data_IF_741022476956
#
_entry.id   IF_741022476956
#
_cell.length_a   1.000
_cell.length_b   1.000
_cell.length_c   1.000
_cell.angle_alpha   90.00
_cell.angle_beta   90.00
_cell.angle_gamma   90.00
#
_symmetry.space_group_name_H-M   'P 1'
#
loop_
_entity.id
_entity.type
_entity.pdbx_description
1 polymer ?
#
# COMPACT_ATOMS: atom_id res chain seq x y z
N UNK A 1 36.11 -0.23 26.33
CA UNK A 1 35.91 0.73 25.63
C UNK A 1 34.96 0.07 24.75
N UNK A 2 33.84 0.22 25.07
CA UNK A 2 32.98 -0.09 23.84
C UNK A 2 33.05 0.76 22.57
N UNK A 3 33.01 -0.16 21.13
CA UNK A 3 32.80 0.76 20.13
C UNK A 3 31.29 0.67 20.10
N UNK A 4 30.75 2.23 20.28
CA UNK A 4 29.60 2.71 19.95
C UNK A 4 29.60 3.01 18.42
N UNK A 5 28.86 1.79 17.62
CA UNK A 5 28.92 1.54 16.41
C UNK A 5 28.01 2.69 16.01
N UNK A 6 28.67 3.54 14.69
CA UNK A 6 27.57 4.92 14.49
C UNK A 6 26.47 4.34 13.96
N UNK A 7 25.63 5.48 14.40
CA UNK A 7 24.41 5.35 14.43
C UNK A 7 23.85 4.33 12.83
N UNK A 8 24.62 5.01 11.29
CA UNK A 8 24.47 4.13 10.63
C UNK A 8 24.85 2.66 10.48
N UNK A 9 25.76 2.44 11.10
CA UNK A 9 26.60 0.70 10.94
C UNK A 9 25.69 0.51 11.77
N UNK A 10 24.80 0.65 13.01
CA UNK A 10 23.62 -0.24 13.92
C UNK A 10 22.63 -0.27 13.09
N UNK A 11 22.07 0.85 11.82
CA UNK A 11 21.19 0.21 10.76
C UNK A 11 21.28 -0.85 9.99
N UNK A 12 22.44 -0.87 9.33
CA UNK A 12 22.71 -1.43 7.90
C UNK A 12 22.94 -2.69 8.67
N UNK A 13 23.34 -3.25 10.30
CA UNK A 13 22.95 -4.52 11.12
C UNK A 13 21.69 -5.29 10.88
N UNK A 14 20.94 -4.09 11.60
CA UNK A 14 19.69 -4.78 11.56
C UNK A 14 19.18 -4.57 10.26
N UNK A 15 19.47 -4.28 9.46
CA UNK A 15 18.84 -4.77 7.77
C UNK A 15 19.21 -5.67 7.56
N UNK A 16 20.41 -5.87 7.50
CA UNK A 16 21.24 -8.02 7.71
C UNK A 16 19.86 -8.63 8.78
N UNK A 17 19.79 -8.59 9.65
CA UNK A 17 19.09 -9.33 10.46
C UNK A 17 17.56 -9.14 10.08
N UNK A 18 16.63 -8.75 8.85
CA UNK A 18 15.72 -8.57 8.27
C UNK A 18 15.81 -10.15 7.25
N UNK A 19 16.66 -10.71 6.72
CA UNK A 19 16.65 -12.32 6.87
C UNK A 19 17.59 -13.31 7.50
N UNK A 20 17.55 -13.15 9.08
CA UNK A 20 18.20 -13.88 9.88
C UNK A 20 16.51 -15.40 10.06
N UNK A 21 17.21 -16.44 9.79
CA UNK A 21 16.66 -17.47 9.69
C UNK A 21 15.75 -17.57 11.27
N UNK A 22 16.27 -17.03 12.46
CA UNK A 22 15.49 -16.75 13.76
C UNK A 22 14.10 -15.62 13.78
N UNK A 23 12.83 -16.20 13.57
CA UNK A 23 11.88 -15.02 13.63
C UNK A 23 12.09 -14.56 14.47
N UNK A 24 12.38 -14.38 16.12
CA UNK A 24 12.28 -13.47 16.75
C UNK A 24 13.45 -12.45 16.79
N UNK A 25 14.82 -12.80 16.00
CA UNK A 25 15.31 -11.80 15.69
C UNK A 25 15.36 -10.77 14.65
N UNK A 26 14.89 -11.30 13.43
CA UNK A 26 14.25 -10.71 12.68
C UNK A 26 13.04 -9.85 12.99
N UNK A 27 11.44 -10.39 13.93
CA UNK A 27 11.08 -9.75 14.19
C UNK A 27 11.56 -8.17 15.33
N UNK A 28 11.92 -8.33 15.71
CA UNK A 28 13.15 -7.35 16.43
C UNK A 28 13.44 -6.45 15.58
N UNK A 29 14.34 -7.02 14.85
CA UNK A 29 15.15 -6.56 14.22
C UNK A 29 13.98 -5.23 13.25
N UNK A 30 12.68 -5.89 12.51
CA UNK A 30 11.80 -4.79 12.15
C UNK A 30 11.35 -4.06 13.02
N UNK A 31 11.09 -4.13 14.27
CA UNK A 31 10.02 -3.33 15.44
C UNK A 31 11.70 -1.85 15.62
N UNK A 32 12.74 -2.35 16.16
CA UNK A 32 14.01 -1.38 15.56
C UNK A 32 13.85 -0.69 14.83
N UNK A 33 13.78 -1.20 13.38
CA UNK A 33 13.51 -0.30 12.14
C UNK A 33 12.68 0.52 12.12
N UNK A 34 11.42 0.18 12.59
CA UNK A 34 10.13 0.84 13.02
C UNK A 34 10.30 2.29 13.41
N UNK A 35 11.05 1.71 14.87
CA UNK A 35 11.29 2.83 15.64
C UNK A 35 12.31 3.78 15.46
N UNK A 36 13.17 3.73 14.73
CA UNK A 36 13.81 4.69 13.68
C UNK A 36 13.54 5.29 12.98
N UNK A 37 12.38 4.62 12.49
CA UNK A 37 12.13 5.83 11.37
C UNK A 37 12.63 6.18 9.95
N UNK A 38 12.53 7.16 9.58
CA UNK A 38 13.15 8.08 8.31
C UNK A 38 14.36 7.80 8.29
N UNK A 39 15.26 7.48 9.45
CA UNK A 39 16.45 7.37 9.16
C UNK A 39 16.49 5.98 8.51
N UNK A 40 16.31 5.00 8.57
CA UNK A 40 16.58 3.99 8.66
C UNK A 40 16.06 3.79 6.80
N UNK A 41 15.46 4.60 6.26
CA UNK A 41 14.72 4.73 5.05
C UNK A 41 15.99 4.14 3.71
N UNK A 42 16.75 5.36 4.03
CA UNK A 42 18.30 5.32 3.77
C UNK A 42 19.17 3.93 2.85
N UNK A 43 18.94 3.00 4.04
CA UNK A 43 19.62 1.91 4.09
C UNK A 43 18.82 0.81 3.54
N UNK A 44 16.99 1.20 3.56
CA UNK A 44 16.33 0.39 3.45
C UNK A 44 15.78 0.27 1.81
N UNK A 45 16.33 1.41 0.78
CA UNK A 45 16.20 2.08 -0.17
C UNK A 45 16.62 1.26 -0.71
N UNK A 46 18.39 1.68 -0.31
CA UNK A 46 19.24 0.67 -0.88
C UNK A 46 19.47 -0.70 -1.50
N UNK A 47 18.51 -0.96 -0.06
CA UNK A 47 18.97 -2.69 -0.40
C UNK A 47 17.42 -3.49 -1.33
N UNK A 48 16.59 -1.93 -1.58
CA UNK A 48 15.67 -2.61 -2.57
C UNK A 48 16.35 -2.06 -3.96
N UNK A 49 16.92 -1.12 -4.06
CA UNK A 49 17.76 -1.12 -5.29
C UNK A 49 18.31 -2.03 -6.17
N UNK A 50 19.30 -3.07 -5.40
CA UNK A 50 19.63 -3.98 -5.96
C UNK A 50 18.89 -4.62 -6.85
N UNK A 51 17.51 -5.21 -6.12
CA UNK A 51 16.40 -5.61 -6.94
C UNK A 51 15.67 -5.22 -7.85
N UNK A 52 15.76 -3.88 -8.09
CA UNK A 52 14.94 -3.11 -9.21
C UNK A 52 15.96 -3.24 -10.36
N UNK A 53 17.40 -3.07 -10.14
CA UNK A 53 18.71 -2.52 -11.16
C UNK A 53 18.47 -4.59 -11.93
N UNK A 54 18.05 -4.44 -13.28
CA UNK A 54 18.02 -5.37 -13.64
C UNK A 54 19.39 -6.79 -13.88
N UNK A 55 19.98 -6.76 -13.22
CA UNK A 55 21.31 -7.45 -13.41
C UNK A 55 22.12 -7.60 -11.97
N UNK A 56 21.61 -8.30 -10.86
CA UNK A 56 22.58 -8.38 -9.92
C UNK A 56 21.91 -9.88 -9.00
N UNK A 57 23.12 -10.96 -9.16
CA UNK A 57 23.53 -12.25 -8.66
C UNK A 57 23.35 -12.38 -7.03
N UNK A 58 22.45 -11.16 -6.87
CA UNK A 58 22.60 -11.42 -5.23
C UNK A 58 20.80 -11.49 -4.79
N UNK A 59 20.10 -12.44 -4.55
CA UNK A 59 18.60 -12.10 -4.87
C UNK A 59 18.12 -12.31 -3.32
N UNK A 60 18.37 -10.63 -3.08
CA UNK A 60 17.30 -10.69 -1.73
C UNK A 60 16.03 -11.25 -1.57
N UNK A 61 15.78 -12.18 0.17
CA UNK A 61 14.87 -12.93 -0.25
C UNK A 61 13.70 -12.43 -0.37
N UNK A 62 12.36 -12.88 -0.76
CA UNK A 62 10.99 -12.34 -0.91
C UNK A 62 10.62 -11.90 0.70
N UNK A 63 10.78 -12.74 1.62
CA UNK A 63 10.42 -12.14 3.27
C UNK A 63 11.44 -11.00 3.33
N UNK A 64 12.56 -10.90 3.03
CA UNK A 64 13.43 -9.39 3.68
C UNK A 64 12.67 -8.19 2.48
N UNK A 65 12.51 -8.33 1.53
CA UNK A 65 11.77 -7.67 0.69
C UNK A 65 10.37 -7.33 1.02
N UNK A 66 9.20 -8.17 1.65
CA UNK A 66 8.21 -7.95 2.27
C UNK A 66 8.48 -7.31 3.44
N UNK A 67 9.57 -7.54 4.75
CA UNK A 67 9.90 -7.19 5.43
C UNK A 67 10.29 -5.42 5.53
N UNK A 68 11.04 -5.25 4.36
CA UNK A 68 11.46 -3.57 4.19
C UNK A 68 9.83 -2.87 3.70
N UNK A 69 9.28 -3.43 2.63
CA UNK A 69 7.65 -2.80 1.93
C UNK A 69 7.64 -2.44 3.72
N UNK A 70 6.80 -3.71 4.22
CA UNK A 70 6.11 -3.02 5.80
C UNK A 70 6.42 -2.19 6.75
N UNK A 71 7.98 -1.98 6.49
CA UNK A 71 8.77 -0.90 7.25
C UNK A 71 8.32 0.70 6.98
N UNK A 72 8.46 0.52 5.03
CA UNK A 72 8.48 1.58 4.69
C UNK A 72 6.93 1.99 4.25
N UNK A 73 5.98 0.83 4.63
CA UNK A 73 4.55 1.57 5.06
C UNK A 73 4.34 2.45 6.32
N UNK A 74 5.00 1.56 7.14
CA UNK A 74 5.18 2.69 8.62
C UNK A 74 5.49 4.10 8.57
N UNK A 75 6.51 4.09 7.91
CA UNK A 75 7.54 5.28 8.00
C UNK A 75 6.72 6.05 7.11
N UNK A 76 5.91 5.58 5.90
CA UNK A 76 4.91 6.06 4.94
C UNK A 76 5.68 7.66 4.21
N UNK A 77 7.48 7.41 3.71
CA UNK A 77 7.89 8.60 3.12
C UNK A 77 8.03 8.16 1.35
N UNK A 78 7.92 9.65 1.17
CA UNK A 78 7.50 9.51 -0.80
C UNK A 78 8.75 9.69 -1.45
N UNK A 79 10.04 9.34 -0.24
CA UNK A 79 11.19 8.78 -1.10
C UNK A 79 10.87 7.31 -1.26
N UNK A 80 10.23 6.39 -1.24
CA UNK A 80 10.02 5.31 -1.60
C UNK A 80 9.64 4.59 -3.04
N UNK A 81 8.38 6.08 -3.18
CA UNK A 81 7.80 6.26 -4.13
C UNK A 81 8.21 5.03 -5.75
N UNK A 82 9.02 5.00 -6.39
CA UNK A 82 9.82 4.75 -7.09
C UNK A 82 9.88 3.34 -6.93
N UNK A 83 10.24 2.44 -5.76
CA UNK A 83 10.68 1.09 -5.70
C UNK A 83 9.18 0.69 -5.22
N UNK A 84 8.09 0.96 -4.36
CA UNK A 84 6.80 0.70 -4.39
C UNK A 84 6.04 0.42 -5.69
N UNK A 85 6.11 2.07 -6.92
CA UNK A 85 6.43 1.69 -8.49
C UNK A 85 6.56 0.06 -8.92
N UNK A 86 7.67 -0.38 -8.28
CA UNK A 86 8.71 -1.06 -8.92
C UNK A 86 7.90 -2.68 -8.51
N UNK A 87 7.49 -2.76 -7.10
CA UNK A 87 6.78 -4.16 -6.53
C UNK A 87 5.12 -3.74 -7.04
N UNK A 88 4.70 -2.78 -6.99
CA UNK A 88 3.08 -2.60 -7.46
C UNK A 88 3.07 -4.03 -8.76
N UNK A 89 3.94 -3.77 -9.80
CA UNK A 89 3.99 -3.89 -11.31
C UNK A 89 4.71 -5.44 -11.44
N UNK A 90 6.10 -5.60 -10.68
CA UNK A 90 6.37 -6.94 -10.89
C UNK A 90 6.79 -7.78 -9.12
N UNK A 91 6.43 -7.48 -8.67
CA UNK A 91 6.39 -8.05 -7.40
C UNK A 91 5.37 -9.36 -7.60
N UNK A 92 6.03 -10.22 -6.40
CA UNK A 92 4.98 -11.63 -6.25
C UNK A 92 3.61 -10.65 -5.36
N UNK A 93 2.41 -11.54 -5.52
CA UNK A 93 1.18 -11.31 -4.51
C UNK A 93 1.39 -10.30 -3.56
N UNK A 94 2.33 -11.22 -2.52
CA UNK A 94 2.60 -10.47 -1.15
C UNK A 94 3.22 -9.00 -1.41
N UNK A 95 4.42 -9.28 -2.52
CA UNK A 95 4.95 -7.75 -2.15
C UNK A 95 4.41 -6.90 -2.86
N UNK A 96 3.39 -6.75 -3.97
CA UNK A 96 2.47 -6.00 -4.60
C UNK A 96 1.31 -5.74 -3.40
N UNK A 97 0.78 -6.29 -2.56
CA UNK A 97 -0.30 -6.21 -1.71
C UNK A 97 0.63 -4.84 -0.76
N UNK A 98 1.75 -5.96 -0.49
CA UNK A 98 2.55 -4.48 0.65
C UNK A 98 2.86 -3.35 0.30
N UNK A 99 3.50 -3.26 -1.14
CA UNK A 99 3.83 -2.05 -1.88
C UNK A 99 2.48 -1.23 -2.04
N UNK A 100 1.16 -1.89 -2.44
CA UNK A 100 -0.08 -0.99 -2.71
C UNK A 100 -0.37 -0.10 -1.21
N UNK A 101 -0.52 -1.05 0.02
CA UNK A 101 -0.85 -0.86 1.11
C UNK A 101 0.12 0.69 1.73
N UNK A 102 1.25 0.19 1.39
CA UNK A 102 2.78 1.62 1.32
C UNK A 102 2.62 2.62 0.76
N UNK A 103 2.01 2.56 -0.62
CA UNK A 103 1.30 3.62 -1.17
C UNK A 103 0.17 4.42 -0.98
N UNK A 104 -1.01 3.55 -0.08
CA UNK A 104 -2.01 3.95 0.38
C UNK A 104 -1.53 4.96 1.69
N UNK A 105 -0.49 4.61 2.59
CA UNK A 105 0.40 5.34 3.49
C UNK A 105 0.79 6.59 3.27
N UNK A 106 2.04 6.87 2.41
CA UNK A 106 2.26 7.28 1.65
C UNK A 106 1.78 8.74 0.78
N UNK A 107 0.45 8.35 0.32
CA UNK A 107 -0.44 9.20 -0.04
C UNK A 107 0.02 10.35 -1.25
N UNK A 108 -0.13 11.37 -1.74
CA UNK A 108 0.24 12.16 -2.93
C UNK A 108 -0.18 12.10 -4.26
N UNK A 109 -0.15 13.01 -5.15
CA UNK A 109 -0.84 12.56 -6.41
C UNK A 109 -0.12 11.60 -7.20
N UNK A 110 1.22 11.15 -6.87
CA UNK A 110 1.99 9.98 -7.57
C UNK A 110 1.37 8.89 -6.98
N UNK A 111 1.34 8.64 -5.52
CA UNK A 111 0.94 7.24 -5.31
C UNK A 111 -1.19 7.15 -5.73
N UNK A 112 -1.50 7.89 -5.82
CA UNK A 112 -2.33 7.91 -6.80
C UNK A 112 -2.75 7.67 -8.45
N UNK A 113 -2.07 7.98 -8.75
CA UNK A 113 -1.82 7.61 -10.14
C UNK A 113 -0.92 6.22 -10.25
N UNK A 114 -0.07 6.38 -9.89
CA UNK A 114 0.15 4.45 -10.13
C UNK A 114 -0.54 3.70 -9.25
N UNK A 115 -1.46 3.83 -8.26
CA UNK A 115 -2.92 3.19 -7.95
C UNK A 115 -3.95 2.91 -8.49
N UNK A 116 -4.15 3.96 -9.67
CA UNK A 116 -5.17 4.53 -10.66
C UNK A 116 -4.56 3.43 -11.96
N UNK A 117 -3.56 3.38 -12.20
CA UNK A 117 -2.65 2.56 -13.11
C UNK A 117 -2.87 1.15 -12.61
N UNK A 118 -2.31 0.08 -11.65
CA UNK A 118 -2.84 -0.85 -11.09
C UNK A 118 -4.09 -1.11 -10.90
N UNK A 119 -5.05 -0.14 -10.69
CA UNK A 119 -6.48 -0.65 -10.91
C UNK A 119 -6.87 -1.08 -12.72
N UNK A 120 -6.09 -0.29 -14.01
CA UNK A 120 -6.53 -0.90 -14.80
C UNK A 120 -5.87 -1.71 -15.53
N UNK A 121 -4.79 -2.24 -14.97
CA UNK A 121 -3.91 -3.24 -15.38
C UNK A 121 -4.33 -4.58 -14.45
N UNK A 122 -5.15 -4.50 -13.41
CA UNK A 122 -4.99 -5.80 -12.12
C UNK A 122 -6.37 -6.73 -13.50
N UNK A 123 -6.02 -8.07 -13.23
CA UNK A 123 -6.61 -9.49 -13.27
C UNK A 123 -6.64 -9.71 -11.85
N UNK A 124 -6.25 -10.08 -10.87
CA UNK A 124 -6.58 -10.32 -10.02
C UNK A 124 -7.27 -9.84 -8.72
N UNK A 125 -8.83 -10.28 -8.48
CA UNK A 125 -9.81 -9.10 -7.25
C UNK A 125 -9.17 -8.71 -6.00
N UNK A 126 -8.04 -10.07 -5.32
CA UNK A 126 -7.38 -10.05 -4.43
C UNK A 126 -6.70 -8.23 -4.35
N UNK A 127 -5.71 -8.28 -5.27
CA UNK A 127 -5.26 -6.90 -5.57
C UNK A 127 -6.16 -5.69 -6.48
N UNK A 128 -7.25 -5.95 -6.86
CA UNK A 128 -8.23 -4.62 -7.01
C UNK A 128 -8.98 -4.28 -5.65
N UNK A 129 -9.08 -4.99 -4.90
CA UNK A 129 -9.54 -4.80 -3.76
C UNK A 129 -8.59 -3.84 -2.52
N UNK A 130 -7.23 -4.44 -2.71
CA UNK A 130 -6.00 -3.82 -1.76
C UNK A 130 -6.14 -2.25 -2.41
N UNK A 131 -6.33 -2.34 -3.83
CA UNK A 131 -6.01 -0.82 -4.20
C UNK A 131 -6.75 0.20 -4.47
N UNK A 132 -8.09 -0.76 -4.37
CA UNK A 132 -9.48 0.25 -3.61
C UNK A 132 -9.09 0.85 -2.33
N UNK A 133 -8.70 -0.16 -1.37
CA UNK A 133 -8.97 0.27 -0.20
C UNK A 133 -7.28 1.35 -0.10
N UNK A 134 -6.57 1.32 -0.69
CA UNK A 134 -5.32 2.05 -0.16
C UNK A 134 -5.46 3.54 -1.33
N UNK A 135 -6.33 3.69 -2.39
CA UNK A 135 -6.81 5.09 -2.75
C UNK A 135 -7.86 5.18 -1.69
N UNK A 136 -9.04 4.92 -0.91
CA UNK A 136 -9.55 5.27 0.18
C UNK A 136 -8.67 5.98 1.15
N UNK A 137 -7.37 4.91 1.69
CA UNK A 137 -6.46 5.95 2.42
C UNK A 137 -6.07 6.83 2.40
N UNK A 138 -5.87 7.20 1.08
CA UNK A 138 -5.17 8.49 0.76
C UNK A 138 -6.16 9.39 0.97
N UNK A 139 -7.62 9.09 1.16
CA UNK A 139 -8.68 9.91 1.11
C UNK A 139 -8.53 11.58 0.61
N UNK A 140 -8.18 11.28 -0.95
CA UNK A 140 -7.95 12.55 -1.58
C UNK A 140 -9.53 12.85 -3.04
N UNK A 141 -9.81 13.78 -2.88
CA UNK A 141 -10.70 14.12 -4.33
C UNK A 141 -10.18 12.98 -5.43
N UNK A 142 -8.93 13.30 -6.14
CA UNK A 142 -8.69 12.78 -6.84
C UNK A 142 -8.22 11.21 -7.74
N UNK A 143 -8.76 10.39 -6.19
CA UNK A 143 -9.29 9.14 -6.67
C UNK A 143 -10.52 8.88 -6.81
N UNK A 144 -11.24 9.73 -6.93
CA UNK A 144 -12.68 10.01 -7.24
C UNK A 144 -12.95 9.23 -8.64
N UNK A 145 -12.42 10.07 -9.74
CA UNK A 145 -11.84 9.32 -11.05
C UNK A 145 -11.87 7.89 -11.46
N UNK A 146 -10.44 7.02 -10.72
CA UNK A 146 -10.49 5.84 -10.64
C UNK A 146 -11.52 5.03 -10.04
N UNK A 147 -11.99 4.90 -8.81
CA UNK A 147 -12.71 4.36 -8.25
C UNK A 147 -13.92 4.41 -8.96
N UNK A 148 -14.63 5.66 -9.59
CA UNK A 148 -15.61 5.75 -10.17
C UNK A 148 -15.62 4.52 -11.48
N UNK A 149 -14.39 4.92 -12.28
CA UNK A 149 -14.16 3.59 -13.24
C UNK A 149 -14.64 2.15 -12.83
N UNK A 150 -13.61 2.16 -12.12
CA UNK A 150 -13.84 1.05 -11.61
C UNK A 150 -15.23 -0.13 -11.20
N UNK A 151 -15.54 0.98 -10.77
CA UNK A 151 -17.38 0.78 -10.19
C UNK A 151 -18.41 0.78 -11.18
N UNK A 152 -17.81 1.35 -12.76
CA UNK A 152 -18.50 0.83 -13.91
C UNK A 152 -17.88 -0.59 -14.68
N UNK A 153 -16.89 -1.31 -14.38
CA UNK A 153 -16.13 -2.12 -14.92
C UNK A 153 -16.54 -3.29 -14.10
N UNK A 154 -16.51 -3.06 -12.81
CA UNK A 154 -16.53 -4.70 -12.19
C UNK A 154 -17.89 -4.94 -11.84
N UNK A 155 -17.72 -6.22 -11.97
CA UNK A 155 -19.19 -7.09 -11.83
C UNK A 155 -18.93 -7.63 -10.59
N UNK A 156 -17.36 -7.84 -9.62
CA UNK A 156 -17.77 -8.24 -8.33
C UNK A 156 -18.21 -7.64 -7.35
N UNK A 157 -19.36 -7.84 -6.64
CA UNK A 157 -19.93 -7.41 -5.79
C UNK A 157 -18.87 -7.00 -4.41
N UNK A 158 -17.95 -7.56 -3.98
CA UNK A 158 -16.91 -7.20 -3.41
C UNK A 158 -15.98 -6.25 -3.54
N UNK A 159 -15.09 -6.15 -4.55
CA UNK A 159 -14.79 -4.90 -5.62
C UNK A 159 -16.21 -3.69 -5.28
N UNK A 160 -17.43 -3.82 -5.45
CA UNK A 160 -17.91 -2.65 -5.97
C UNK A 160 -18.27 -2.59 -4.18
N UNK A 161 -18.47 -2.83 -3.05
CA UNK A 161 -18.80 -2.35 -1.94
C UNK A 161 -17.26 -2.21 -1.00
N UNK A 162 -16.04 -2.72 -1.66
CA UNK A 162 -14.94 -1.69 -1.42
C UNK A 162 -14.88 -0.31 -2.09
N UNK A 163 -15.27 -0.72 -3.09
CA UNK A 163 -15.04 1.00 -3.62
C UNK A 163 -15.87 1.73 -3.17
N UNK A 164 -16.95 1.63 -3.13
CA UNK A 164 -18.22 2.31 -2.30
C UNK A 164 -17.34 2.99 -1.05
N UNK A 165 -16.64 1.59 -0.11
CA UNK A 165 -15.95 2.33 1.48
C UNK A 165 -14.58 2.97 1.10
N UNK A 166 -14.18 3.23 0.03
CA UNK A 166 -13.27 4.12 -0.08
C UNK A 166 -13.38 5.25 -1.04
N UNK A 167 -14.49 5.15 -1.59
CA UNK A 167 -15.24 6.90 -1.70
C UNK A 167 -16.19 7.57 -0.34
N UNK A 168 -16.72 6.50 0.37
CA UNK A 168 -16.89 6.98 1.65
C UNK A 168 -15.64 8.04 2.57
N UNK A 169 -14.85 6.89 2.81
CA UNK A 169 -13.45 7.26 2.98
C UNK A 169 -13.26 8.47 2.62
N UNK A 170 -12.81 9.08 1.61
CA UNK A 170 -12.51 10.05 0.82
C UNK A 170 -13.25 11.43 1.41
N UNK A 171 -14.59 11.08 1.84
CA UNK A 171 -15.53 12.12 2.39
C UNK A 171 -16.08 13.45 1.89
N UNK A 172 -15.74 13.10 0.41
CA UNK A 172 -16.31 14.24 -0.72
C UNK A 172 -17.77 14.38 -0.99
N UNK A 173 -18.00 15.32 -1.73
CA UNK A 173 -19.37 15.61 -1.97
C UNK A 173 -19.48 15.49 -3.37
N UNK A 174 -18.18 14.87 -3.96
CA UNK A 174 -18.11 13.64 -5.00
C UNK A 174 -18.60 12.59 -5.08
N UNK A 175 -17.91 12.29 -3.88
CA UNK A 175 -18.18 10.66 -2.93
C UNK A 175 -20.04 10.38 -2.97
N UNK A 176 -20.74 11.10 -2.52
CA UNK A 176 -22.54 11.00 -2.11
C UNK A 176 -22.83 10.78 -3.62
N UNK A 177 -22.42 11.44 -4.60
CA UNK A 177 -23.22 11.63 -6.20
C UNK A 177 -22.68 9.92 -6.90
N UNK A 178 -21.61 9.89 -6.40
CA UNK A 178 -21.07 8.66 -7.09
C UNK A 178 -21.65 6.92 -6.47
N UNK A 179 -22.07 6.99 -4.91
CA UNK A 179 -22.47 6.10 -4.09
C UNK A 179 -24.02 5.53 -4.22
N UNK A 180 -24.88 7.22 -4.34
CA UNK A 180 -26.33 7.47 -4.57
C UNK A 180 -27.45 5.96 -5.38
N UNK A 181 -26.36 5.34 -6.16
CA UNK A 181 -26.84 5.01 -7.46
C UNK A 181 -26.85 3.17 -6.76
N UNK A 182 -25.91 3.24 -5.57
CA UNK A 182 -25.58 1.51 -4.84
C UNK A 182 -26.56 1.46 -3.86
N UNK A 183 -27.32 2.34 -3.43
CA UNK A 183 -28.62 2.07 -2.57
C UNK A 183 -29.74 1.23 -3.07
N UNK A 184 -29.46 0.95 -4.10
CA UNK A 184 -30.69 0.20 -4.97
C UNK A 184 -29.73 -1.02 -5.94
N UNK A 185 -28.76 -1.50 -5.58
CA UNK A 185 -27.60 -2.64 -5.87
C UNK A 185 -28.72 -4.13 -5.55
N UNK A 186 -28.55 -5.07 -6.76
CA UNK A 186 -29.13 -6.15 -6.37
C UNK A 186 -28.49 -7.16 -5.28
N UNK A 187 -27.12 -6.54 -4.73
CA UNK A 187 -26.76 -7.31 -3.79
C UNK A 187 -26.79 -6.43 -2.72
N UNK A 188 -27.33 -7.24 -1.31
CA UNK A 188 -27.25 -6.66 -0.07
C UNK A 188 -26.35 -5.80 0.64
N UNK A 189 -25.10 -6.73 0.42
CA UNK A 189 -23.59 -5.86 1.21
C UNK A 189 -23.59 -4.76 0.30
N UNK A 190 -23.74 -4.25 -0.98
CA UNK A 190 -23.45 -3.55 -1.84
C UNK A 190 -24.23 -1.91 -1.16
N UNK A 191 -26.08 -2.59 -1.32
CA UNK A 191 -26.67 -1.52 -0.49
C UNK A 191 -26.11 -1.00 0.77
N UNK A 192 -26.37 -1.88 2.22
CA UNK A 192 -25.79 -1.83 3.31
C UNK A 192 -24.65 -1.01 3.29
N UNK A 193 -23.47 -1.03 2.55
CA UNK A 193 -21.98 -0.28 2.30
C UNK A 193 -22.37 1.33 1.58
N UNK A 194 -23.13 1.51 0.59
CA UNK A 194 -23.64 2.24 0.18
C UNK A 194 -24.48 3.31 1.22
N UNK A 195 -25.75 2.62 2.10
CA UNK A 195 -26.46 3.46 3.34
C UNK A 195 -25.73 3.74 4.16
N UNK A 196 -24.82 3.00 4.77
CA UNK A 196 -23.76 3.52 5.75
C UNK A 196 -22.80 4.47 5.11
N UNK A 197 -21.96 4.33 3.88
CA UNK A 197 -21.10 5.47 3.72
C UNK A 197 -21.83 7.07 3.34
N UNK A 198 -23.24 6.73 2.95
CA UNK A 198 -23.94 8.01 2.60
C UNK A 198 -24.11 8.76 3.83
N UNK A 199 -24.56 8.19 5.17
CA UNK A 199 -24.75 8.45 6.04
C UNK A 199 -24.14 9.18 7.29
N UNK A 200 -22.59 8.38 6.89
CA UNK A 200 -21.66 9.03 7.21
C UNK A 200 -21.12 10.25 6.91
N UNK A 201 -21.37 10.23 5.73
CA UNK A 201 -21.24 11.86 4.82
C UNK A 201 -22.17 12.74 4.88
N UNK A 202 -23.74 12.19 5.60
CA UNK A 202 -24.45 13.65 5.98
C UNK A 202 -24.27 13.62 7.10
N UNK A 203 -23.64 13.13 7.93
CA UNK A 203 -23.28 13.70 9.67
C UNK A 203 -22.86 14.69 9.81
#
# INVERSE_FOLDING_TARGET
MSQLSEPGQAIEELVALLDSPDRMVQHQAKEDLIEIGIEAQGALLKELSCVTEANTEQTISDRKVWSILCILAMVADTRAVPQLKYFVNHGNHLQRVAAIECLGHVGGQEAICILANALAEADDESVIIWVAKALGMIASEEALMPLSRLLETTESHVVRYTAIDALGAIGSTGSIKLIQRFVQDPNHHVREHAEAALEQLAS
#
